data_IF_012460759182
#
_entry.id   IF_012460759182
#
_cell.length_a   1.000
_cell.length_b   1.000
_cell.length_c   1.000
_cell.angle_alpha   90.00
_cell.angle_beta   90.00
_cell.angle_gamma   90.00
#
_symmetry.space_group_name_H-M   'P 1'
#
loop_
_entity.id
_entity.type
_entity.pdbx_description
1 polymer ?
#
# COMPACT_ATOMS: atom_id res chain seq x y z
N UNK A 1 -7.26 16.41 9.63
CA UNK A 1 -5.82 15.28 10.06
C UNK A 1 -6.28 14.90 11.75
N UNK A 2 -7.13 15.40 12.69
CA UNK A 2 -7.37 14.94 13.90
C UNK A 2 -8.60 14.09 13.82
N UNK A 3 -9.38 13.88 12.65
CA UNK A 3 -10.33 13.27 12.62
C UNK A 3 -10.03 11.96 12.20
N UNK A 4 -9.02 11.72 10.81
CA UNK A 4 -8.54 11.13 10.64
C UNK A 4 -7.52 9.90 11.69
N UNK A 5 -6.85 10.97 12.33
CA UNK A 5 -6.21 9.97 13.84
C UNK A 5 -7.16 9.34 14.37
N UNK A 6 -8.32 9.68 14.86
CA UNK A 6 -9.33 8.95 16.19
C UNK A 6 -9.91 7.86 14.91
N UNK A 7 -9.84 8.28 13.50
CA UNK A 7 -10.83 7.07 12.68
C UNK A 7 -9.61 6.05 12.77
N UNK A 8 -8.29 6.33 12.86
CA UNK A 8 -7.37 5.09 12.26
C UNK A 8 -7.71 4.63 14.21
N UNK A 9 -7.56 5.23 15.26
CA UNK A 9 -7.79 4.15 16.33
C UNK A 9 -8.57 3.79 16.43
N UNK A 10 -10.24 4.13 16.42
CA UNK A 10 -10.60 3.32 16.37
C UNK A 10 -11.23 1.93 15.03
N UNK A 11 -10.19 2.33 14.16
CA UNK A 11 -10.35 1.18 13.05
C UNK A 11 -9.41 0.25 13.79
N UNK A 12 -8.04 0.34 14.54
CA UNK A 12 -7.28 -0.23 15.05
C UNK A 12 -8.16 -1.68 16.16
N UNK A 13 -8.77 -0.42 16.55
CA UNK A 13 -9.58 -1.05 17.95
C UNK A 13 -10.82 -2.32 17.76
N UNK A 14 -11.76 -1.43 16.99
CA UNK A 14 -13.04 -2.28 16.67
C UNK A 14 -13.06 -2.98 15.37
N UNK A 15 -12.36 -3.11 14.67
CA UNK A 15 -12.24 -3.52 13.38
C UNK A 15 -11.26 -4.38 13.44
N UNK A 16 -10.37 -4.69 14.16
CA UNK A 16 -9.61 -6.14 14.49
C UNK A 16 -9.72 -7.03 13.15
N UNK A 17 -8.59 -7.06 12.15
CA UNK A 17 -8.60 -8.53 11.74
C UNK A 17 -7.56 -9.41 11.89
N UNK A 18 -7.39 -10.41 11.30
CA UNK A 18 -6.35 -11.47 11.90
C UNK A 18 -5.46 -10.81 12.11
N UNK A 19 -4.25 -10.03 11.34
CA UNK A 19 -2.88 -9.67 11.84
C UNK A 19 -3.10 -8.12 11.90
N UNK A 20 -3.86 -7.52 12.26
CA UNK A 20 -4.33 -6.15 13.00
C UNK A 20 -2.34 -5.24 12.58
N UNK A 21 -2.82 -4.66 11.56
CA UNK A 21 -1.73 -3.78 11.20
C UNK A 21 -2.23 -2.09 11.07
N UNK A 22 -1.70 -1.81 11.89
CA UNK A 22 -1.81 0.04 11.56
C UNK A 22 -1.52 0.72 10.79
N UNK A 23 -0.81 0.15 9.64
CA UNK A 23 -0.89 0.72 8.42
C UNK A 23 -1.58 -0.20 7.51
N UNK A 24 -2.61 -0.67 8.08
CA UNK A 24 -3.74 -1.08 6.53
C UNK A 24 -4.18 0.15 6.53
N UNK A 25 -4.77 0.45 5.41
CA UNK A 25 -5.57 2.25 4.88
C UNK A 25 -6.85 1.45 4.08
N UNK A 26 -7.69 2.21 4.32
CA UNK A 26 -8.81 1.90 3.48
C UNK A 26 -8.94 2.50 1.99
N UNK A 27 -9.42 2.12 0.88
CA UNK A 27 -9.54 2.81 -0.71
C UNK A 27 -9.98 4.73 -0.02
N UNK A 28 -10.70 4.98 0.58
CA UNK A 28 -11.07 6.41 0.91
C UNK A 28 -9.73 6.88 1.67
N UNK A 29 -9.11 6.42 2.54
CA UNK A 29 -7.98 6.63 2.90
C UNK A 29 -6.58 7.45 1.95
N UNK A 30 -6.84 6.15 0.82
CA UNK A 30 -5.71 6.71 -0.41
C UNK A 30 -5.32 8.24 -0.76
N UNK A 31 -6.66 9.15 -1.01
CA UNK A 31 -6.42 10.31 -1.38
C UNK A 31 -5.36 10.76 -0.79
N UNK A 32 -5.72 10.91 1.08
CA UNK A 32 -5.05 11.38 2.03
C UNK A 32 -3.32 11.17 1.82
N UNK A 33 -3.24 10.21 1.19
CA UNK A 33 -1.57 9.55 1.15
C UNK A 33 -1.13 9.79 -0.01
N UNK A 34 -1.99 10.12 -0.83
CA UNK A 34 -1.29 10.88 -1.90
C UNK A 34 -1.24 12.13 -2.10
N UNK A 35 -1.70 13.30 -1.24
CA UNK A 35 -1.48 14.81 -0.99
C UNK A 35 -0.39 14.86 0.16
N UNK A 36 -0.28 13.06 0.90
CA UNK A 36 1.07 13.68 1.53
C UNK A 36 2.49 13.15 0.85
N UNK A 37 2.26 13.22 -0.78
CA UNK A 37 3.04 12.81 -1.17
C UNK A 37 3.87 11.05 -1.48
N UNK A 38 2.65 10.20 -1.10
CA UNK A 38 3.08 8.86 -0.93
C UNK A 38 3.51 8.60 -2.31
N UNK A 39 3.90 7.65 -2.21
CA UNK A 39 4.09 6.61 -4.04
C UNK A 39 3.23 5.54 -3.57
N UNK A 40 2.55 5.54 -4.64
CA UNK A 40 1.41 4.61 -5.09
C UNK A 40 2.06 3.62 -5.57
N UNK A 41 1.94 2.30 -5.19
CA UNK A 41 2.36 1.21 -6.61
C UNK A 41 1.55 0.06 -6.43
N UNK A 42 0.93 -0.23 -7.61
CA UNK A 42 0.02 -1.41 -7.57
C UNK A 42 1.04 -2.47 -8.17
N UNK A 43 0.59 -3.86 -7.16
CA UNK A 43 1.41 -5.24 -6.95
C UNK A 43 1.07 -5.87 -8.09
N UNK A 44 -0.22 -5.35 -9.15
CA UNK A 44 -1.09 -6.69 -9.86
C UNK A 44 0.13 -6.90 -10.71
N UNK A 45 -0.37 -7.77 -11.17
CA UNK A 45 0.54 -8.04 -13.01
C UNK A 45 0.38 -7.07 -14.00
N UNK A 46 1.61 -7.32 -14.89
CA UNK A 46 1.63 -5.99 -15.44
C UNK A 46 0.39 -5.56 -16.40
N UNK A 47 -0.64 -6.51 -17.03
CA UNK A 47 -1.31 -6.54 -17.51
C UNK A 47 -2.64 -6.02 -16.82
N UNK A 48 -2.99 -6.51 -15.81
CA UNK A 48 -3.73 -5.84 -14.96
C UNK A 48 -4.06 -4.30 -15.05
N UNK A 49 -2.42 -4.39 -14.37
CA UNK A 49 -2.24 -2.46 -14.46
C UNK A 49 -2.69 -1.68 -15.69
N UNK A 50 -2.39 -2.49 -17.48
CA UNK A 50 -2.59 -2.15 -18.38
C UNK A 50 -4.08 -1.63 -18.51
N UNK A 51 -5.14 -2.67 -18.39
CA UNK A 51 -6.13 -2.60 -18.07
C UNK A 51 -7.10 -1.76 -17.10
N UNK A 52 -6.42 -0.82 -15.93
CA UNK A 52 -6.66 0.34 -15.51
C UNK A 52 -6.15 0.00 -14.15
N UNK A 53 -5.59 1.21 -13.80
CA UNK A 53 -4.90 1.41 -12.35
C UNK A 53 -5.16 2.50 -11.79
N UNK A 54 -4.88 3.00 -11.01
CA UNK A 54 -5.23 4.41 -9.67
C UNK A 54 -4.13 5.23 -10.73
N UNK A 55 -4.56 6.64 -10.87
CA UNK A 55 -3.99 6.74 -11.05
C UNK A 55 -2.34 7.84 -10.38
N UNK A 56 -1.25 7.84 -10.84
CA UNK A 56 -0.25 8.15 -10.79
C UNK A 56 0.35 6.53 -9.96
N UNK A 57 -0.13 5.66 -10.41
CA UNK A 57 0.64 4.47 -9.37
C UNK A 57 1.76 3.94 -10.78
N UNK A 58 2.57 3.25 -9.54
CA UNK A 58 3.52 2.81 -10.65
C UNK A 58 3.17 1.11 -10.31
N UNK A 59 3.59 0.71 -11.57
CA UNK A 59 3.51 -0.66 -11.95
C UNK A 59 4.92 -1.35 -11.20
N UNK A 60 4.88 -2.39 -10.47
CA UNK A 60 6.05 -3.23 -9.74
C UNK A 60 5.07 -4.38 -9.50
N UNK A 61 5.13 -5.90 -10.31
CA UNK A 61 3.98 -6.77 -9.92
C UNK A 61 5.04 -7.51 -8.53
N UNK A 62 3.59 -8.63 -7.87
CA UNK A 62 4.56 -8.72 -6.32
C UNK A 62 5.69 -9.46 -7.09
N UNK A 63 5.63 -10.53 -7.74
CA UNK A 63 7.16 -11.29 -8.06
C UNK A 63 8.21 -10.57 -8.14
N UNK A 64 8.00 -9.24 -8.54
CA UNK A 64 9.30 -8.32 -9.26
C UNK A 64 9.48 -7.35 -7.88
N UNK A 65 9.20 -7.57 -7.34
CA UNK A 65 9.61 -5.95 -6.07
C UNK A 65 10.59 -6.03 -5.39
N UNK A 66 11.13 -7.22 -5.05
CA UNK A 66 12.81 -7.67 -4.60
C UNK A 66 13.75 -7.05 -5.14
N UNK A 67 12.87 -7.33 -7.12
CA UNK A 67 14.47 -6.90 -7.39
C UNK A 67 14.35 -5.68 -8.15
N UNK A 68 13.14 -5.07 -7.71
CA UNK A 68 13.35 -3.73 -8.37
C UNK A 68 12.67 -2.43 -7.66
N UNK A 69 12.86 -2.57 -6.26
CA UNK A 69 11.84 -1.78 -5.24
C UNK A 69 13.44 -0.41 -4.87
N UNK A 70 14.45 -0.98 -4.88
CA UNK A 70 15.57 -0.58 -3.99
C UNK A 70 16.18 0.67 -5.69
N UNK A 71 16.56 0.27 -6.82
CA UNK A 71 16.11 0.76 -7.84
C UNK A 71 15.21 1.97 -8.19
N UNK A 72 13.90 1.63 -8.05
CA UNK A 72 12.83 2.63 -8.35
C UNK A 72 12.14 3.49 -6.91
N UNK A 73 12.96 3.06 -5.62
CA UNK A 73 12.54 3.96 -4.59
C UNK A 73 13.50 3.77 -3.36
N UNK A 74 15.06 4.34 -3.71
CA UNK A 74 16.04 4.00 -2.73
C UNK A 74 15.46 4.62 -1.30
N UNK A 75 14.84 5.52 -1.27
CA UNK A 75 14.86 6.27 0.16
C UNK A 75 13.45 5.32 0.50
N UNK A 76 14.60 4.53 1.94
CA UNK A 76 14.00 3.64 2.98
C UNK A 76 12.59 4.38 3.78
N UNK A 77 12.86 5.73 3.71
CA UNK A 77 11.71 6.63 4.39
C UNK A 77 10.35 6.91 3.69
N UNK A 78 10.45 6.92 2.61
CA UNK A 78 9.45 7.46 1.50
C UNK A 78 7.78 6.55 2.33
N UNK A 79 6.85 7.31 2.01
CA UNK A 79 5.62 6.77 2.10
C UNK A 79 5.76 5.89 0.93
N UNK A 80 4.73 4.77 1.19
CA UNK A 80 4.39 4.03 -0.28
C UNK A 80 3.33 3.84 0.30
N UNK A 81 2.53 3.16 -0.29
CA UNK A 81 0.93 2.90 -0.36
C UNK A 81 1.21 1.42 -1.39
N UNK A 82 0.84 0.53 -1.27
CA UNK A 82 1.07 -0.59 -1.93
C UNK A 82 -0.64 -1.54 -2.25
N UNK A 83 -1.20 -1.32 -3.30
CA UNK A 83 -2.33 -2.24 -3.17
C UNK A 83 -2.40 -3.43 -4.73
N UNK A 84 -3.66 -4.32 -4.07
CA UNK A 84 -3.46 -5.09 -5.31
C UNK A 84 -5.34 -5.74 -5.47
N UNK A 85 -5.92 -6.38 -6.14
CA UNK A 85 -7.36 -6.65 -6.23
C UNK A 85 -8.16 -6.44 -4.85
N UNK A 86 -7.24 -7.65 -4.34
CA UNK A 86 -8.31 -8.33 -2.57
C UNK A 86 -7.45 -7.82 -1.36
N UNK A 87 -5.93 -7.09 -1.75
CA UNK A 87 -5.57 -6.77 -0.44
C UNK A 87 -4.31 -7.76 -0.13
N UNK A 88 -4.17 -9.62 -0.81
CA UNK A 88 -3.72 -10.06 -0.44
C UNK A 88 -2.06 -10.08 -1.06
N UNK A 89 -1.93 -10.01 -2.46
CA UNK A 89 -0.90 -10.18 -2.39
C UNK A 89 0.05 -8.73 -2.68
N UNK A 90 -0.91 -7.35 -2.11
CA UNK A 90 -0.09 -6.23 -1.60
C UNK A 90 0.15 -6.56 -0.32
N UNK A 91 -0.46 -7.43 0.47
CA UNK A 91 -0.48 -7.37 2.07
C UNK A 91 1.37 -8.49 2.02
N UNK A 92 1.50 -9.31 1.32
CA UNK A 92 2.76 -10.14 1.10
C UNK A 92 3.76 -8.98 0.57
N UNK A 93 3.75 -8.09 -0.26
CA UNK A 93 4.37 -7.09 -0.65
C UNK A 93 5.03 -6.12 0.82
N UNK A 94 4.10 -5.24 1.22
CA UNK A 94 4.42 -4.82 2.66
C UNK A 94 5.10 -5.84 3.25
N UNK A 95 4.81 -6.92 3.78
CA UNK A 95 5.91 -7.56 4.37
C UNK A 95 7.65 -7.73 4.16
N UNK A 96 7.66 -8.08 2.52
CA UNK A 96 8.65 -7.79 2.07
C UNK A 96 9.37 -6.75 1.92
N UNK A 97 8.82 -5.60 1.47
CA UNK A 97 9.48 -4.18 2.02
C UNK A 97 9.78 -3.71 3.12
N UNK A 98 8.87 -4.37 4.13
CA UNK A 98 9.10 -3.76 5.75
C UNK A 98 10.46 -5.02 6.23
N UNK A 99 10.95 -5.88 5.55
CA UNK A 99 11.86 -6.81 5.76
C UNK A 99 13.27 -5.98 5.32
N UNK A 100 12.54 -5.39 4.19
CA UNK A 100 13.71 -4.68 3.45
C UNK A 100 14.60 -3.70 3.74
N UNK A 101 13.62 -3.00 5.08
CA UNK A 101 13.92 -1.59 5.88
C UNK A 101 13.14 -0.70 5.29
N UNK A 102 12.21 -0.82 4.68
CA UNK A 102 11.02 0.25 4.70
C UNK A 102 10.31 0.62 5.44
N UNK A 103 10.07 1.44 6.16
CA UNK A 103 9.28 1.88 7.50
C UNK A 103 8.16 2.54 6.89
N UNK A 104 7.68 2.86 6.08
CA UNK A 104 6.37 3.54 5.71
C UNK A 104 5.48 3.10 4.77
N UNK A 105 5.47 1.74 4.66
CA UNK A 105 4.65 0.76 4.26
C UNK A 105 3.46 0.52 4.05
N UNK A 106 2.04 1.51 3.84
CA UNK A 106 0.69 0.90 4.07
C UNK A 106 -0.02 -0.35 3.07
N UNK A 107 -0.70 -0.65 3.57
CA UNK A 107 -1.49 -1.73 2.60
C UNK A 107 -2.97 -0.98 2.68
N UNK A 108 -3.66 -0.90 1.18
CA UNK A 108 -5.00 -0.86 1.27
C UNK A 108 -5.81 -2.00 1.49
N UNK A 109 -5.73 -2.86 2.42
CA UNK A 109 -6.32 -3.82 2.80
C UNK A 109 -7.47 -4.68 1.99
N UNK A 110 -8.55 -3.70 2.01
CA UNK A 110 -9.61 -4.25 1.14
C UNK A 110 -9.51 -4.26 -0.08
N UNK A 111 -8.35 -4.39 -0.69
CA UNK A 111 -7.95 -3.94 -2.33
C UNK A 111 -8.84 -3.15 -2.97
N UNK A 112 -8.29 -2.67 -4.38
CA UNK A 112 -9.11 -1.56 -5.28
C UNK A 112 -9.68 -2.73 -6.28
N UNK A 113 -10.68 -2.71 -6.80
CA UNK A 113 -11.47 -3.20 -7.79
C UNK A 113 -11.18 -1.69 -8.89
N UNK A 114 -10.88 -2.11 -10.14
CA UNK A 114 -11.12 -1.20 -11.11
C UNK A 114 -12.11 -1.54 -12.25
#
# INVERSE_FOLDING_TARGET
MFTKFIYMIEKNFGLKRGFDNNKDITREDLDSYIKQGATIIDVRSLQEYREGHVDGAISIPDYQIKKEIEKKIPNKEEIIVVYCSTGHRSQRVQQILEKMGYVNVYNVYEGIVL
#
